data_IF_297463978266
#
_entry.id   IF_297463978266
#
_cell.length_a   1.000
_cell.length_b   1.000
_cell.length_c   1.000
_cell.angle_alpha   90.00
_cell.angle_beta   90.00
_cell.angle_gamma   90.00
#
_symmetry.space_group_name_H-M   'P 1'
#
loop_
_entity.id
_entity.type
_entity.pdbx_description
1 polymer ?
#
# COMPACT_ATOMS: atom_id res chain seq x y z
N UNK A 1 -3.30 7.64 -31.57
CA UNK A 1 -2.79 6.88 -31.11
C UNK A 1 -2.74 5.89 -29.92
N UNK A 2 -1.70 5.41 -29.31
CA UNK A 2 -1.66 4.42 -29.07
C UNK A 2 -1.85 4.14 -27.84
N UNK A 3 -2.37 3.29 -27.01
CA UNK A 3 -2.47 3.68 -25.87
C UNK A 3 -1.57 2.90 -25.29
N UNK A 4 -0.94 3.65 -24.56
CA UNK A 4 0.40 3.45 -23.53
C UNK A 4 0.40 2.20 -22.77
N UNK A 5 1.67 1.69 -23.86
CA UNK A 5 2.26 0.34 -23.26
C UNK A 5 1.86 0.45 -21.81
N UNK A 6 2.62 1.48 -21.26
CA UNK A 6 2.55 1.57 -19.65
C UNK A 6 1.72 0.96 -18.90
N UNK A 7 0.46 1.24 -19.25
CA UNK A 7 -1.08 0.93 -19.13
C UNK A 7 -1.02 -0.68 -18.82
N UNK A 8 -0.94 -1.47 -20.23
CA UNK A 8 -0.84 -2.81 -20.67
C UNK A 8 0.83 -3.26 -20.00
N UNK A 9 1.56 -3.02 -19.74
CA UNK A 9 2.53 -4.05 -19.52
C UNK A 9 3.04 -3.16 -18.34
N UNK A 10 2.39 -2.81 -16.80
CA UNK A 10 2.69 -2.40 -16.45
C UNK A 10 3.48 -2.54 -15.34
N UNK A 11 5.39 -2.75 -14.95
CA UNK A 11 5.97 -3.67 -14.38
C UNK A 11 7.04 -3.28 -13.53
N UNK A 12 7.37 -3.46 -12.99
CA UNK A 12 8.30 -2.53 -11.96
C UNK A 12 9.45 -2.47 -13.45
N UNK A 13 10.14 -1.19 -13.59
CA UNK A 13 11.47 -1.29 -14.09
C UNK A 13 12.25 -1.25 -13.66
N UNK A 14 12.87 -2.09 -13.80
CA UNK A 14 14.57 -2.67 -13.05
C UNK A 14 15.28 -1.16 -13.19
N UNK A 15 15.28 0.14 -13.57
CA UNK A 15 16.03 0.90 -13.25
C UNK A 15 15.15 1.96 -12.16
N UNK A 16 14.51 1.78 -12.01
CA UNK A 16 13.50 2.63 -11.19
C UNK A 16 13.06 2.08 -10.08
N UNK A 17 13.07 3.09 -8.52
CA UNK A 17 12.54 2.10 -7.54
C UNK A 17 11.38 2.17 -7.74
N UNK A 18 10.74 1.27 -7.01
CA UNK A 18 9.27 1.12 -6.41
C UNK A 18 8.57 2.01 -6.30
N UNK A 19 7.48 2.37 -6.16
CA UNK A 19 6.96 3.75 -6.00
C UNK A 19 5.89 2.83 -4.66
N UNK A 20 5.77 4.17 -3.84
CA UNK A 20 4.66 3.43 -2.77
C UNK A 20 3.96 4.64 -2.20
N UNK A 21 2.80 4.31 -2.21
CA UNK A 21 1.37 5.32 -1.86
C UNK A 21 1.48 5.05 -0.59
N UNK A 22 1.21 6.42 0.35
CA UNK A 22 1.33 6.25 2.10
C UNK A 22 -0.31 6.41 2.11
N UNK A 23 -1.31 6.24 2.83
CA UNK A 23 -2.07 6.17 3.03
C UNK A 23 -2.14 6.60 4.62
N UNK A 24 -2.84 7.63 5.18
CA UNK A 24 -2.21 8.03 6.77
C UNK A 24 -2.81 9.47 7.00
N UNK A 25 -3.89 9.64 7.74
CA UNK A 25 -4.31 10.57 8.27
C UNK A 25 -3.86 12.04 9.07
N UNK A 26 -2.86 11.33 9.80
CA UNK A 26 -2.03 11.93 10.76
C UNK A 26 -0.66 11.94 10.18
N UNK A 27 -0.49 13.63 10.10
CA UNK A 27 0.98 13.71 9.64
C UNK A 27 2.20 13.31 9.48
N UNK A 28 2.23 13.08 11.14
CA UNK A 28 3.54 13.26 11.84
C UNK A 28 3.80 11.47 11.53
N UNK A 29 2.75 10.77 11.74
CA UNK A 29 2.92 9.10 11.34
C UNK A 29 3.13 9.00 9.77
N UNK A 30 2.24 9.55 8.94
CA UNK A 30 2.67 9.79 7.36
C UNK A 30 3.99 10.19 7.37
N UNK A 31 4.80 11.20 7.88
CA UNK A 31 6.01 11.72 7.59
C UNK A 31 7.43 10.36 8.66
N UNK A 32 7.12 10.03 9.60
CA UNK A 32 7.75 8.69 9.76
C UNK A 32 7.63 7.85 8.97
N UNK A 33 6.26 7.20 8.32
CA UNK A 33 6.31 6.16 7.27
C UNK A 33 7.23 6.33 6.05
N UNK A 34 7.13 7.92 5.55
CA UNK A 34 7.91 7.94 4.30
C UNK A 34 9.47 8.18 4.41
N UNK A 35 9.75 8.06 5.68
CA UNK A 35 11.63 8.19 5.84
C UNK A 35 11.57 6.49 6.00
N UNK A 36 10.98 5.79 6.67
CA UNK A 36 11.47 4.04 6.95
C UNK A 36 11.47 4.29 5.46
N UNK A 37 10.16 3.92 4.38
CA UNK A 37 9.94 3.58 3.13
C UNK A 37 11.63 4.25 2.54
N UNK A 38 11.99 5.56 2.20
CA UNK A 38 12.61 5.83 1.65
C UNK A 38 14.46 5.15 2.77
N UNK A 39 14.04 4.89 3.30
CA UNK A 39 15.33 4.06 3.91
C UNK A 39 15.63 2.89 3.21
N UNK A 40 14.39 2.49 2.62
CA UNK A 40 14.69 0.98 1.90
C UNK A 40 14.65 0.92 0.86
N UNK A 41 14.85 2.39 0.29
CA UNK A 41 15.85 2.59 -1.21
C UNK A 41 14.27 2.84 -2.61
N UNK A 42 12.79 2.43 -1.56
CA UNK A 42 11.53 3.10 -2.72
C UNK A 42 11.64 4.72 -2.24
N UNK A 43 10.99 4.54 -3.69
CA UNK A 43 10.35 6.02 -3.69
C UNK A 43 8.50 6.12 -3.05
N UNK A 44 8.20 7.22 -2.89
CA UNK A 44 7.02 7.67 -2.13
C UNK A 44 6.31 8.68 -3.10
N UNK A 45 5.51 8.03 -3.54
CA UNK A 45 4.74 8.53 -5.06
C UNK A 45 3.70 9.50 -4.46
N UNK A 46 3.03 9.26 -3.17
CA UNK A 46 1.82 10.12 -2.62
C UNK A 46 1.79 10.15 -1.12
N UNK A 47 1.29 11.23 0.02
CA UNK A 47 0.65 11.03 0.62
C UNK A 47 -0.60 11.39 0.53
N UNK A 48 -1.58 10.58 1.10
CA UNK A 48 -2.55 10.91 0.53
C UNK A 48 -4.06 10.57 2.76
N UNK A 49 -4.54 11.76 3.02
CA UNK A 49 -5.07 11.21 4.23
C UNK A 49 -6.51 10.22 4.42
N UNK A 50 -6.94 9.71 3.43
CA UNK A 50 -7.81 9.26 3.15
C UNK A 50 -8.05 8.14 1.98
N UNK A 51 -9.36 7.33 2.18
CA UNK A 51 -9.31 6.39 1.60
C UNK A 51 -10.16 6.70 -0.25
N UNK A 52 -10.54 7.75 -0.16
CA UNK A 52 -10.59 8.44 -1.34
C UNK A 52 -9.85 9.07 -2.33
N UNK A 53 -8.77 9.57 -2.04
CA UNK A 53 -7.71 9.89 -2.23
C UNK A 53 -6.77 8.37 -2.73
N UNK A 54 -6.71 7.75 -1.84
CA UNK A 54 -6.19 6.65 -1.86
C UNK A 54 -6.37 5.84 -3.46
N UNK A 55 -7.70 5.67 -3.62
CA UNK A 55 -8.14 5.31 -4.92
C UNK A 55 -7.99 5.48 -6.15
N UNK A 56 -8.08 7.26 -5.73
CA UNK A 56 -7.85 8.17 -7.11
C UNK A 56 -6.36 8.14 -7.30
N UNK A 57 -5.28 8.14 -6.06
CA UNK A 57 -3.83 8.05 -6.57
C UNK A 57 -3.53 6.60 -7.20
N UNK A 58 -4.13 5.63 -6.49
CA UNK A 58 -3.51 4.58 -6.97
C UNK A 58 -4.22 4.28 -8.57
N UNK A 59 -4.73 5.07 -8.96
CA UNK A 59 -5.82 4.81 -10.46
C UNK A 59 -4.70 5.80 -11.32
N UNK A 60 -4.28 6.80 -11.18
CA UNK A 60 -3.81 7.97 -12.03
C UNK A 60 -1.81 7.86 -11.66
N UNK A 61 -1.86 7.00 -10.82
CA UNK A 61 -0.32 7.43 -10.30
C UNK A 61 0.97 5.59 -10.75
N UNK A 62 1.71 5.48 -10.91
CA UNK A 62 2.25 4.42 -11.40
C UNK A 62 2.86 3.94 -9.73
N UNK A 63 1.82 2.85 -8.89
CA UNK A 63 2.00 2.44 -7.75
C UNK A 63 2.59 1.00 -7.50
N UNK A 64 3.25 1.18 -6.86
CA UNK A 64 4.11 -0.58 -6.88
C UNK A 64 3.53 -1.54 -5.39
N UNK A 65 3.23 -0.52 -4.69
CA UNK A 65 2.80 -0.71 -3.26
C UNK A 65 1.74 0.26 -2.53
N UNK A 66 0.91 -0.05 -1.85
CA UNK A 66 0.15 0.60 -0.97
C UNK A 66 0.48 0.34 0.75
N UNK A 67 0.74 1.36 1.35
CA UNK A 67 0.91 1.05 2.62
C UNK A 67 -0.73 2.46 3.05
N UNK A 68 -1.37 0.99 3.66
CA UNK A 68 -2.70 1.86 4.21
C UNK A 68 -3.19 1.33 5.60
N UNK A 69 -3.29 2.72 6.16
CA UNK A 69 -3.77 2.82 7.31
C UNK A 69 -5.50 2.55 7.26
N UNK A 70 -6.03 1.79 8.57
CA UNK A 70 -6.96 1.45 8.59
C UNK A 70 -8.22 2.48 9.09
N UNK A 71 -8.07 3.22 9.85
CA UNK A 71 -8.16 4.22 10.31
C UNK A 71 -8.35 5.15 9.82
N UNK A 72 -8.67 5.93 8.81
CA UNK A 72 -8.75 7.38 7.92
C UNK A 72 -9.66 8.23 8.13
N UNK A 73 -9.67 9.25 7.61
CA UNK A 73 -10.48 10.34 7.40
C UNK A 73 -11.30 10.09 6.62
N UNK A 74 -12.60 10.79 7.01
CA UNK A 74 -13.84 10.62 5.82
C UNK A 74 -14.55 9.51 6.20
N UNK A 75 -14.98 9.18 5.50
CA UNK A 75 -16.54 7.70 5.21
C UNK A 75 -15.58 6.42 5.24
N UNK A 76 -15.09 6.83 4.46
CA UNK A 76 -14.63 4.99 3.78
C UNK A 76 -13.16 4.87 5.16
N UNK A 77 -12.98 3.35 5.83
CA UNK A 77 -11.76 3.04 6.17
C UNK A 77 -10.70 2.29 5.19
N UNK A 78 -9.58 2.04 5.50
CA UNK A 78 -8.75 1.52 4.84
C UNK A 78 -8.68 0.02 4.24
N UNK A 79 -9.94 -0.53 4.64
CA UNK A 79 -10.46 -1.59 4.60
C UNK A 79 -10.87 -1.75 2.89
N UNK A 80 -11.92 -1.22 3.31
CA UNK A 80 -12.63 -0.89 2.02
C UNK A 80 -12.14 0.02 0.67
N UNK A 81 -11.45 0.57 1.39
CA UNK A 81 -10.27 1.56 0.05
C UNK A 81 -9.42 0.24 -0.10
N UNK A 82 -8.82 -0.42 0.39
CA UNK A 82 -7.94 -1.35 -0.46
C UNK A 82 -9.17 -2.65 -0.81
N UNK A 83 -10.07 -2.70 -0.71
CA UNK A 83 -11.08 -3.42 -1.36
C UNK A 83 -11.00 -3.19 -2.83
N UNK A 84 -11.37 -1.50 -2.99
CA UNK A 84 -11.61 -0.99 -4.24
C UNK A 84 -10.21 -0.99 -5.22
N UNK A 85 -8.77 -0.31 -3.97
CA UNK A 85 -7.97 -0.51 -5.16
C UNK A 85 -7.74 -1.83 -6.18
N UNK A 86 -8.43 -2.98 -5.36
CA UNK A 86 -7.98 -4.39 -5.73
C UNK A 86 -9.11 -4.73 -6.50
N UNK A 87 -9.68 -3.99 -7.02
CA UNK A 87 -10.81 -4.03 -8.05
C UNK A 87 -9.82 -3.99 -8.92
N UNK A 88 -9.59 -2.87 -9.26
CA UNK A 88 -9.37 -2.50 -10.50
C UNK A 88 -7.74 -2.80 -10.78
N UNK A 89 -6.86 -3.64 -9.86
CA UNK A 89 -5.26 -3.82 -10.49
C UNK A 89 -5.10 -4.64 -8.81
N UNK A 90 -4.27 -5.73 -8.83
CA UNK A 90 -3.75 -6.40 -8.26
C UNK A 90 -2.06 -5.85 -7.26
N UNK A 91 -2.36 -4.45 -6.85
CA UNK A 91 -1.68 -3.83 -5.93
C UNK A 91 -1.47 -4.16 -4.97
N UNK A 92 0.07 -4.90 -4.52
CA UNK A 92 0.27 -5.13 -3.25
C UNK A 92 0.04 -4.52 -2.40
N UNK A 93 -0.85 -4.50 -1.00
CA UNK A 93 -1.27 -3.87 -0.31
C UNK A 93 -0.98 -3.98 1.81
N UNK A 94 -0.08 -3.51 2.10
CA UNK A 94 0.32 -3.53 3.49
C UNK A 94 -0.35 -2.33 4.11
N UNK A 95 -1.62 -3.29 5.82
CA UNK A 95 -2.33 -2.54 6.21
C UNK A 95 -1.12 -2.05 7.63
N UNK A 96 -1.67 -1.07 8.15
CA UNK A 96 -0.99 -0.26 9.27
C UNK A 96 -2.24 0.01 9.88
N UNK A 97 -1.43 -0.68 11.41
CA UNK A 97 -2.57 -0.44 12.17
C UNK A 97 -2.24 -0.27 13.73
N UNK A 98 -3.13 0.29 14.29
CA UNK A 98 -2.67 1.23 15.82
C UNK A 98 -3.55 -0.37 17.17
N UNK A 99 -4.50 -0.65 16.36
CA UNK A 99 -5.14 -2.01 16.91
C UNK A 99 -5.25 -3.05 15.74
N UNK A 100 -4.71 -3.97 16.07
CA UNK A 100 -4.68 -5.31 15.44
C UNK A 100 -5.49 -6.45 15.67
N UNK A 101 -6.91 -6.07 16.28
CA UNK A 101 -7.28 -7.29 16.80
C UNK A 101 -7.74 -8.23 15.98
N UNK A 102 -8.22 -9.81 16.24
CA UNK A 102 -8.68 -10.55 15.60
C UNK A 102 -9.43 -10.60 14.75
N UNK A 103 -10.89 -9.98 15.24
CA UNK A 103 -11.95 -9.75 14.35
C UNK A 103 -11.11 -8.85 13.14
N UNK A 104 -10.64 -7.64 13.26
CA UNK A 104 -10.32 -7.29 11.77
C UNK A 104 -8.78 -7.48 11.27
N UNK A 105 -8.76 -8.61 11.63
CA UNK A 105 -7.55 -9.28 11.23
C UNK A 105 -8.39 -10.33 10.42
N UNK A 106 -9.16 -10.84 10.48
CA UNK A 106 -9.97 -11.64 10.13
C UNK A 106 -11.28 -11.17 8.94
N UNK A 107 -11.93 -9.71 9.32
CA UNK A 107 -11.83 -8.71 7.83
C UNK A 107 -10.94 -8.64 6.93
N UNK A 108 -9.84 -8.23 7.39
CA UNK A 108 -8.48 -8.25 6.24
C UNK A 108 -8.95 -9.53 5.21
N UNK A 109 -8.65 -10.69 5.97
CA UNK A 109 -8.14 -11.64 5.52
C UNK A 109 -9.38 -11.96 3.97
N UNK A 110 -10.30 -11.49 4.43
CA UNK A 110 -11.52 -12.15 3.80
C UNK A 110 -11.52 -10.95 2.73
N UNK A 111 -11.33 -9.74 2.84
CA UNK A 111 -11.91 -8.89 1.64
C UNK A 111 -10.34 -8.64 0.90
N UNK A 112 -8.85 -8.87 1.57
CA UNK A 112 -7.62 -8.95 0.90
C UNK A 112 -7.09 -10.01 1.47
N UNK A 113 -7.40 -10.95 0.88
CA UNK A 113 -6.54 -12.34 1.35
C UNK A 113 -5.09 -11.93 1.39
N UNK A 114 -3.96 -12.57 2.24
CA UNK A 114 -2.69 -12.38 2.01
C UNK A 114 -2.04 -11.23 2.66
N UNK A 115 -2.77 -9.94 3.08
CA UNK A 115 -2.47 -8.65 2.94
C UNK A 115 -1.56 -8.91 4.70
N UNK A 116 -0.30 -8.21 4.57
CA UNK A 116 0.29 -7.34 5.78
C UNK A 116 -0.65 -6.63 6.57
N UNK A 117 -0.51 -7.49 7.87
CA UNK A 117 -0.99 -6.48 9.12
C UNK A 117 0.33 -6.16 9.80
N UNK A 118 0.25 -4.50 10.08
CA UNK A 118 2.02 -4.10 11.04
C UNK A 118 1.16 -3.29 12.05
N UNK A 119 1.80 -3.49 13.51
CA UNK A 119 0.80 -2.96 14.00
C UNK A 119 1.68 -1.91 14.53
N UNK A 120 1.04 -0.51 14.74
CA UNK A 120 1.72 0.68 14.76
C UNK A 120 2.76 0.62 15.89
N UNK A 121 3.68 1.34 16.90
CA UNK A 121 4.24 1.90 15.98
C UNK A 121 5.41 0.62 14.84
N UNK A 122 5.72 1.29 13.82
CA UNK A 122 6.24 0.76 12.65
C UNK A 122 7.64 0.55 12.69
N UNK A 123 8.46 -0.73 12.86
CA UNK A 123 9.95 -0.42 12.73
C UNK A 123 10.08 -0.51 11.16
N UNK A 124 11.70 -0.25 11.03
CA UNK A 124 12.38 -0.60 9.65
C UNK A 124 12.52 -1.99 9.47
N UNK A 125 12.84 -2.83 9.98
CA UNK A 125 12.44 -4.36 10.28
C UNK A 125 11.56 -4.75 9.72
N UNK A 126 10.51 -4.87 10.62
CA UNK A 126 9.13 -5.40 9.63
C UNK A 126 8.58 -4.54 8.68
N UNK A 127 8.93 -3.31 8.48
CA UNK A 127 8.23 -2.92 7.29
C UNK A 127 9.73 -3.46 6.34
N UNK A 128 10.34 -3.82 6.32
CA UNK A 128 11.15 -4.70 5.26
C UNK A 128 10.60 -5.87 5.00
N UNK A 129 10.35 -6.76 6.05
CA UNK A 129 9.90 -7.95 5.76
C UNK A 129 8.69 -8.10 5.14
N UNK A 130 7.74 -7.10 5.66
CA UNK A 130 6.34 -7.10 4.56
C UNK A 130 6.66 -6.52 3.36
N UNK A 131 7.35 -5.73 2.95
CA UNK A 131 7.75 -5.12 1.81
C UNK A 131 8.30 -6.53 1.18
N UNK A 132 9.37 -7.59 1.67
CA UNK A 132 9.63 -8.40 1.16
C UNK A 132 8.46 -9.42 0.77
N UNK A 133 8.04 -9.80 1.32
CA UNK A 133 7.03 -10.92 1.45
C UNK A 133 5.92 -10.83 0.10
N UNK A 134 5.13 -8.87 0.24
CA UNK A 134 3.81 -9.05 -0.96
C UNK A 134 5.33 -8.58 -2.40
N UNK A 135 6.11 -8.23 -2.15
CA UNK A 135 6.93 -7.45 -3.76
C UNK A 135 7.53 -8.63 -4.06
N UNK A 136 7.42 -9.96 -3.16
CA UNK A 136 8.32 -11.41 -4.06
C UNK A 136 8.18 -11.97 -5.52
N UNK A 137 8.44 -11.66 -6.21
CA UNK A 137 8.21 -12.70 -7.73
C UNK A 137 7.31 -13.27 -7.84
N UNK A 138 6.46 -13.64 -8.60
CA UNK A 138 5.75 -14.98 -8.48
C UNK A 138 5.97 -15.82 -8.72
N UNK A 139 6.51 -16.98 -8.18
CA UNK A 139 7.13 -18.14 -8.65
C UNK A 139 6.49 -18.77 -9.64
N UNK A 140 6.81 -19.28 -10.58
CA UNK A 140 5.88 -20.37 -11.87
C UNK A 140 6.84 -21.14 -11.70
N UNK A 141 6.70 -22.31 -11.13
CA UNK A 141 7.28 -23.38 -11.57
C UNK A 141 6.83 -24.48 -12.41
#
# INVERSE_FOLDING_TARGET
>A
MIATPSQAARRPDASRLARVLIVEDELLVAWHLESLVREQKLDVCALVPDGDGAIEQAEDLDVDLVLMDIRLAGRMDGIEAARRIRQQRATPIIFITAHGDPTTRAHIERVVPGAPVLAKPITAERLREAITNVMKPTQVD
#
